data_IF_324236535878
#
_entry.id   IF_324236535878
#
_cell.length_a   1.000
_cell.length_b   1.000
_cell.length_c   1.000
_cell.angle_alpha   90.00
_cell.angle_beta   90.00
_cell.angle_gamma   90.00
#
_symmetry.space_group_name_H-M   'P 1'
#
loop_
_entity.id
_entity.type
_entity.pdbx_description
1 polymer ?
#
# COMPACT_ATOMS: atom_id res chain seq x y z
N UNK A 1 17.61 32.41 -49.61
CA UNK A 1 16.41 31.36 -49.48
C UNK A 1 16.32 29.92 -49.64
N UNK A 2 16.85 29.40 -48.54
CA UNK A 2 17.11 27.83 -48.51
C UNK A 2 16.12 27.24 -47.62
N UNK A 3 14.90 26.71 -47.10
CA UNK A 3 13.79 26.63 -46.13
C UNK A 3 14.49 25.11 -45.30
N UNK A 4 14.61 25.42 -43.88
CA UNK A 4 14.82 23.94 -43.00
C UNK A 4 13.72 23.60 -42.88
N UNK A 5 13.20 22.28 -43.31
CA UNK A 5 12.73 21.17 -42.56
C UNK A 5 12.80 20.45 -41.25
N UNK A 6 12.36 20.51 -40.27
CA UNK A 6 12.82 19.71 -39.06
C UNK A 6 12.16 18.42 -39.55
N UNK A 7 13.31 17.97 -38.68
CA UNK A 7 12.54 16.36 -38.42
C UNK A 7 11.74 16.20 -36.91
N UNK A 8 10.74 15.64 -37.34
CA UNK A 8 9.85 15.18 -35.87
C UNK A 8 9.91 13.85 -35.61
N UNK A 9 11.00 13.60 -34.78
CA UNK A 9 11.56 12.40 -34.19
C UNK A 9 9.50 12.07 -33.21
N UNK A 10 8.53 11.85 -33.50
CA UNK A 10 8.36 11.13 -33.26
C UNK A 10 8.26 9.21 -32.75
N UNK A 11 8.52 9.44 -31.24
CA UNK A 11 9.16 8.09 -30.67
C UNK A 11 7.89 7.11 -30.41
N UNK A 12 8.10 6.08 -31.99
CA UNK A 12 7.11 5.40 -31.73
C UNK A 12 7.53 4.17 -31.47
N UNK A 13 7.19 3.62 -29.65
CA UNK A 13 7.90 2.46 -29.48
C UNK A 13 6.33 1.51 -29.98
N UNK A 14 6.87 0.67 -30.70
CA UNK A 14 6.09 -0.86 -30.80
C UNK A 14 5.25 -1.38 -30.16
N UNK A 15 3.96 -1.25 -29.70
CA UNK A 15 3.17 -2.13 -28.78
C UNK A 15 2.94 -3.12 -28.89
N UNK A 16 4.19 -3.87 -28.75
CA UNK A 16 3.84 -5.46 -28.82
C UNK A 16 2.99 -5.98 -28.30
N UNK A 17 1.96 -5.31 -27.62
CA UNK A 17 1.04 -6.03 -26.38
C UNK A 17 -0.09 -7.19 -27.22
N UNK A 18 -0.64 -8.02 -26.85
CA UNK A 18 -1.34 -8.90 -27.39
C UNK A 18 -2.88 -8.14 -27.32
N UNK A 19 -3.90 -8.01 -28.38
CA UNK A 19 -4.38 -6.90 -28.50
C UNK A 19 -6.00 -7.80 -27.81
N UNK A 20 -6.13 -8.49 -27.00
CA UNK A 20 -6.94 -8.59 -25.93
C UNK A 20 -6.59 -7.55 -24.43
N UNK A 21 -5.43 -6.92 -24.29
CA UNK A 21 -4.98 -5.74 -23.22
C UNK A 21 -5.21 -4.92 -23.28
N UNK A 22 -5.43 -4.28 -24.87
CA UNK A 22 -5.19 -2.51 -25.02
C UNK A 22 -6.42 -2.02 -24.11
N UNK A 23 -6.18 -0.91 -23.49
CA UNK A 23 -6.54 -0.35 -22.64
C UNK A 23 -7.23 0.93 -23.22
N UNK A 24 -7.41 1.00 -24.39
CA UNK A 24 -7.74 2.08 -24.90
C UNK A 24 -9.52 2.25 -25.04
N UNK A 25 -9.78 0.85 -25.11
CA UNK A 25 -11.78 0.58 -25.46
C UNK A 25 -11.97 0.39 -24.32
N UNK A 26 -12.20 1.04 -22.52
CA UNK A 26 -13.07 0.97 -21.71
C UNK A 26 -13.43 2.45 -21.64
N UNK A 27 -13.31 3.40 -22.33
CA UNK A 27 -14.10 4.94 -21.90
C UNK A 27 -14.60 5.30 -22.60
N UNK A 28 -15.83 4.77 -23.52
CA UNK A 28 -16.85 4.84 -24.27
C UNK A 28 -18.11 3.80 -23.69
N UNK A 29 -18.76 4.16 -22.80
CA UNK A 29 -20.37 3.35 -22.95
C UNK A 29 -21.02 3.35 -21.57
N UNK A 30 -20.40 4.01 -20.81
CA UNK A 30 -21.97 4.04 -19.62
C UNK A 30 -22.61 4.89 -20.00
N UNK A 31 -23.85 5.05 -20.79
CA UNK A 31 -24.90 5.62 -21.72
C UNK A 31 -25.96 5.83 -20.26
N UNK A 32 -26.61 6.91 -19.98
CA UNK A 32 -27.60 6.73 -18.89
C UNK A 32 -28.48 6.12 -19.01
N UNK A 33 -29.38 5.44 -18.43
CA UNK A 33 -30.84 4.98 -18.35
C UNK A 33 -31.68 6.61 -17.46
N UNK A 34 -32.59 7.25 -17.63
CA UNK A 34 -33.01 7.93 -17.14
C UNK A 34 -34.36 7.16 -16.41
N UNK A 35 -34.48 6.62 -15.27
CA UNK A 35 -35.78 6.73 -14.37
C UNK A 35 -36.16 7.82 -13.56
N UNK A 36 -36.98 9.09 -13.75
CA UNK A 36 -37.55 9.84 -13.21
C UNK A 36 -38.93 9.30 -12.96
N UNK A 37 -39.32 8.72 -12.31
CA UNK A 37 -40.59 7.89 -11.85
C UNK A 37 -40.78 7.71 -10.60
N UNK A 38 -41.95 8.30 -9.65
CA UNK A 38 -42.57 7.97 -8.89
C UNK A 38 -42.14 7.87 -7.56
N UNK A 39 -41.57 8.90 -7.26
CA UNK A 39 -41.41 8.81 -5.51
C UNK A 39 -42.72 9.25 -4.57
N UNK A 40 -43.70 8.50 -4.61
CA UNK A 40 -44.43 8.13 -3.78
C UNK A 40 -45.03 6.89 -3.50
N UNK A 41 -44.84 6.57 -2.12
CA UNK A 41 -45.00 5.54 -1.73
C UNK A 41 -44.10 3.86 -1.83
N UNK A 42 -42.93 4.57 -1.28
CA UNK A 42 -41.42 3.03 -0.77
C UNK A 42 -42.27 3.02 0.48
N UNK A 43 -42.68 1.92 0.82
CA UNK A 43 -42.57 1.34 2.55
C UNK A 43 -40.83 1.44 3.14
N UNK A 44 -40.76 2.27 4.43
CA UNK A 44 -39.36 1.88 4.92
C UNK A 44 -38.41 0.66 4.55
N UNK A 45 -37.67 0.76 3.70
CA UNK A 45 -36.50 -0.23 3.74
C UNK A 45 -36.04 0.52 4.37
N UNK A 46 -35.43 -0.96 5.51
CA UNK A 46 -33.88 -0.59 6.07
C UNK A 46 -32.91 -0.66 5.52
N UNK A 47 -32.36 0.93 5.94
CA UNK A 47 -31.25 0.97 5.73
C UNK A 47 -30.09 0.06 5.42
N UNK A 48 -29.89 -0.72 4.48
CA UNK A 48 -28.49 -1.69 4.02
C UNK A 48 -27.75 -0.90 4.37
N UNK A 49 -26.57 -0.68 5.44
CA UNK A 49 -25.57 -0.05 5.89
C UNK A 49 -24.21 -0.07 4.47
N UNK A 50 -24.30 1.10 3.72
CA UNK A 50 -22.94 0.61 2.71
C UNK A 50 -21.68 0.31 3.80
N UNK A 51 -21.20 -0.37 2.95
CA UNK A 51 -19.73 -0.74 3.52
C UNK A 51 -18.98 0.21 3.96
N UNK A 52 -18.46 0.75 4.84
CA UNK A 52 -18.09 1.80 5.81
C UNK A 52 -16.13 1.95 4.51
N UNK A 53 -16.39 2.84 3.91
CA UNK A 53 -15.83 3.08 2.73
C UNK A 53 -14.45 3.50 3.85
N UNK A 54 -13.58 3.65 3.08
CA UNK A 54 -11.72 3.67 3.49
C UNK A 54 -12.05 5.17 3.32
N UNK A 55 -11.69 6.12 4.42
CA UNK A 55 -11.68 7.76 4.82
C UNK A 55 -10.56 8.09 4.87
N UNK A 56 -10.36 9.46 4.06
CA UNK A 56 -8.82 9.89 4.51
C UNK A 56 -8.76 10.01 6.20
N UNK A 57 -9.16 10.37 6.42
CA UNK A 57 -9.60 10.02 8.34
C UNK A 57 -8.55 8.98 9.36
N UNK A 58 -9.59 7.74 8.49
CA UNK A 58 -9.09 6.29 8.51
C UNK A 58 -7.42 5.78 7.94
N UNK A 59 -7.45 6.21 7.12
CA UNK A 59 -5.86 6.58 6.61
C UNK A 59 -5.15 7.38 6.97
N UNK A 60 -5.57 8.95 7.74
CA UNK A 60 -4.39 9.55 8.47
C UNK A 60 -4.11 8.74 10.10
N UNK A 61 -5.08 7.90 10.58
CA UNK A 61 -4.89 7.37 12.00
C UNK A 61 -3.90 6.05 11.57
N UNK A 62 -4.24 5.51 10.78
CA UNK A 62 -3.31 3.97 10.34
C UNK A 62 -1.85 4.71 9.82
N UNK A 63 -1.73 5.73 9.25
CA UNK A 63 -0.37 6.07 8.80
C UNK A 63 0.06 6.78 10.42
N UNK A 64 -0.53 7.33 11.51
CA UNK A 64 -0.15 7.75 12.22
C UNK A 64 0.35 6.51 13.18
N UNK A 65 0.10 5.33 13.65
CA UNK A 65 0.31 4.26 14.13
C UNK A 65 1.25 3.45 13.21
N UNK A 66 1.11 3.58 12.30
CA UNK A 66 2.33 2.79 11.65
C UNK A 66 3.77 3.87 11.56
N UNK A 67 3.60 4.68 11.49
CA UNK A 67 4.68 5.50 11.75
C UNK A 67 5.86 5.44 13.22
N UNK A 68 4.83 4.87 13.81
CA UNK A 68 5.08 4.75 15.56
C UNK A 68 5.56 3.31 15.56
N UNK A 69 4.89 2.36 14.69
CA UNK A 69 5.28 0.64 14.93
C UNK A 69 6.63 0.68 14.21
N UNK A 70 6.87 1.13 12.80
CA UNK A 70 7.81 0.64 11.76
C UNK A 70 8.86 2.10 11.58
N UNK A 71 9.94 1.84 12.52
CA UNK A 71 11.42 2.82 12.30
C UNK A 71 12.15 3.48 10.89
N UNK A 72 10.96 3.93 9.87
CA UNK A 72 11.15 3.69 8.22
C UNK A 72 10.24 5.00 7.47
N UNK A 73 10.93 5.77 7.02
CA UNK A 73 9.59 6.60 5.83
C UNK A 73 8.88 5.67 5.04
N UNK A 74 7.40 6.24 5.57
CA UNK A 74 6.37 5.07 5.32
C UNK A 74 5.89 6.05 4.03
N UNK A 75 5.58 5.59 2.60
CA UNK A 75 4.78 6.03 1.65
C UNK A 75 3.32 6.03 1.98
N UNK A 76 2.53 7.27 1.89
CA UNK A 76 0.80 7.57 2.65
C UNK A 76 0.15 6.65 1.50
N UNK A 77 0.64 6.98 0.36
CA UNK A 77 -0.17 6.28 -0.87
C UNK A 77 -0.62 4.52 -0.49
N UNK A 78 0.95 4.34 0.08
CA UNK A 78 0.69 2.83 0.34
C UNK A 78 0.12 2.13 1.32
N UNK A 79 0.12 3.09 2.57
CA UNK A 79 -0.40 2.93 3.69
C UNK A 79 -1.48 2.54 3.62
N UNK A 80 -2.18 3.69 2.92
CA UNK A 80 -3.98 3.69 2.75
C UNK A 80 -4.81 3.18 1.54
N UNK A 81 -3.89 1.92 1.19
CA UNK A 81 -4.70 0.85 0.12
C UNK A 81 -3.85 -0.50 0.97
N UNK A 82 -3.14 -0.31 2.15
CA UNK A 82 -2.77 -1.54 3.07
C UNK A 82 -3.82 -1.56 4.18
N UNK A 83 -4.30 0.10 4.53
CA UNK A 83 -5.34 -0.09 5.83
C UNK A 83 -6.64 -0.43 4.70
N UNK A 84 -7.10 0.06 3.75
CA UNK A 84 -8.29 -0.79 3.20
C UNK A 84 -8.08 -1.77 3.03
N UNK A 85 -7.19 -2.68 2.37
CA UNK A 85 -7.43 -4.35 2.40
C UNK A 85 -7.38 -5.05 4.11
N UNK A 86 -6.77 -4.44 4.82
CA UNK A 86 -6.13 -4.77 6.24
C UNK A 86 -7.96 -4.48 6.90
N UNK A 87 -8.56 -3.54 6.50
CA UNK A 87 -9.82 -3.20 6.96
C UNK A 87 -11.30 -4.39 6.18
N UNK A 88 -10.93 -4.82 5.15
CA UNK A 88 -11.54 -5.67 4.52
C UNK A 88 -11.79 -7.08 5.27
N UNK A 89 -10.72 -7.28 5.58
CA UNK A 89 -10.41 -8.70 6.48
C UNK A 89 -10.53 -8.77 8.07
N UNK A 90 -10.31 -7.35 8.61
CA UNK A 90 -10.72 -7.23 10.31
C UNK A 90 -11.51 -6.11 10.06
N UNK A 91 -13.23 -6.16 10.25
CA UNK A 91 -14.04 -5.41 10.40
C UNK A 91 -13.61 -4.07 11.71
N UNK A 92 -12.93 -5.35 12.78
CA UNK A 92 -12.72 -4.33 13.93
C UNK A 92 -11.30 -3.40 14.05
N UNK A 93 -10.63 -3.33 12.89
CA UNK A 93 -9.43 -2.54 12.63
C UNK A 93 -9.17 -1.28 13.19
N UNK A 94 -10.29 -0.53 12.77
CA UNK A 94 -10.22 0.92 13.22
C UNK A 94 -10.36 0.94 14.80
N UNK A 95 -11.10 0.26 15.29
CA UNK A 95 -11.30 0.11 16.82
C UNK A 95 -9.73 0.29 17.53
N UNK A 96 -9.33 -0.98 16.66
CA UNK A 96 -8.07 -1.57 17.39
C UNK A 96 -6.80 -0.66 17.13
N UNK A 97 -6.69 0.06 16.24
CA UNK A 97 -5.96 1.15 15.72
C UNK A 97 -6.48 2.55 16.65
N UNK A 98 -7.80 2.58 17.00
CA UNK A 98 -7.72 3.91 17.98
C UNK A 98 -7.13 3.48 19.86
N UNK A 99 -7.41 1.84 19.58
CA UNK A 99 -7.08 1.59 21.36
C UNK A 99 -5.53 1.69 21.19
N UNK A 100 -4.87 1.20 19.92
CA UNK A 100 -2.96 1.16 19.97
C UNK A 100 -2.60 2.68 20.11
N UNK A 101 -3.21 3.57 19.14
CA UNK A 101 -2.88 5.29 19.48
C UNK A 101 -3.15 5.95 20.97
N UNK A 102 -4.82 5.49 21.80
CA UNK A 102 -4.28 5.69 23.07
C UNK A 102 -3.47 5.59 23.95
N UNK A 103 -3.01 4.08 23.72
CA UNK A 103 -2.02 3.17 24.42
C UNK A 103 -0.19 4.26 24.32
N UNK A 104 -0.36 4.79 22.99
CA UNK A 104 0.86 5.20 22.41
C UNK A 104 0.65 7.09 23.18
N UNK A 105 -0.12 7.36 22.70
CA UNK A 105 -0.33 8.82 23.54
C UNK A 105 -0.47 8.98 25.11
N UNK A 106 -0.59 8.00 25.65
CA UNK A 106 -0.66 7.95 27.60
C UNK A 106 0.78 8.23 27.43
N UNK A 107 1.39 7.33 26.81
CA UNK A 107 2.75 7.21 26.96
C UNK A 107 3.77 8.02 26.00
N UNK A 108 3.45 9.07 25.42
CA UNK A 108 4.07 10.47 24.93
C UNK A 108 5.06 9.08 23.78
N UNK A 109 4.70 8.06 23.42
CA UNK A 109 5.51 7.22 22.53
C UNK A 109 6.03 8.40 21.37
N UNK A 110 7.24 8.28 20.95
CA UNK A 110 7.46 8.15 19.72
C UNK A 110 8.19 7.61 18.36
N UNK A 111 8.60 5.90 19.48
CA UNK A 111 8.78 5.06 18.61
C UNK A 111 7.96 3.62 19.62
N UNK A 112 8.38 2.32 18.90
CA UNK A 112 7.39 0.80 19.05
C UNK A 112 7.92 1.13 20.59
N UNK A 113 8.98 0.71 20.68
CA UNK A 113 9.80 0.28 21.98
C UNK A 113 9.01 1.36 23.56
N UNK A 114 8.74 2.53 23.27
CA UNK A 114 8.25 3.58 24.29
C UNK A 114 6.76 2.87 24.36
N UNK A 115 6.19 2.26 23.73
CA UNK A 115 4.36 1.84 24.07
C UNK A 115 4.18 0.30 23.97
N UNK A 116 5.14 -0.53 23.15
CA UNK A 116 4.40 -1.97 22.55
C UNK A 116 4.71 -3.18 23.62
N UNK A 117 5.31 -2.52 24.91
CA UNK A 117 4.83 -3.24 26.01
C UNK A 117 4.28 -3.74 26.83
N UNK A 118 3.28 -2.49 26.79
CA UNK A 118 1.51 -2.25 27.13
C UNK A 118 0.90 -2.54 26.71
N UNK A 119 1.02 -3.33 25.54
CA UNK A 119 0.16 -3.27 24.29
C UNK A 119 -0.54 -4.88 25.01
N UNK A 120 -2.05 -5.31 25.16
CA UNK A 120 -2.33 -6.26 26.39
C UNK A 120 -2.26 -7.58 24.95
N UNK A 121 -1.74 -8.51 25.13
CA UNK A 121 -2.18 -9.94 24.42
C UNK A 121 -3.48 -9.57 24.17
N UNK A 122 -3.49 -10.18 22.90
CA UNK A 122 -4.70 -10.30 21.96
C UNK A 122 -4.80 -9.48 20.59
N UNK A 123 -6.01 -9.07 20.73
CA UNK A 123 -6.21 -8.55 19.13
C UNK A 123 -5.82 -7.07 18.97
N UNK A 124 -5.23 -6.56 19.97
CA UNK A 124 -4.86 -5.22 19.69
C UNK A 124 -3.18 -5.65 19.40
N UNK A 125 -2.38 -6.33 19.82
CA UNK A 125 -1.26 -7.12 19.71
C UNK A 125 -1.00 -7.67 18.71
N UNK A 126 -1.99 -8.38 17.99
CA UNK A 126 -2.33 -9.21 16.76
C UNK A 126 -2.50 -8.65 15.57
N UNK A 127 -3.15 -7.29 15.51
CA UNK A 127 -3.22 -6.07 14.57
C UNK A 127 -1.97 -5.81 14.47
N UNK A 128 -1.32 -5.08 15.68
CA UNK A 128 -0.37 -4.13 15.46
C UNK A 128 1.00 -4.82 15.08
N UNK A 129 0.97 -6.24 15.04
CA UNK A 129 2.18 -7.38 14.57
C UNK A 129 1.58 -7.32 13.03
N UNK A 130 0.36 -7.70 12.73
CA UNK A 130 0.23 -7.69 11.69
C UNK A 130 0.30 -6.27 10.50
N UNK A 131 0.33 -4.96 11.17
CA UNK A 131 0.48 -3.81 10.50
C UNK A 131 1.70 -3.91 10.03
N UNK A 132 3.05 -3.95 11.35
CA UNK A 132 4.57 -4.37 11.19
C UNK A 132 4.69 -5.53 9.70
N UNK A 133 3.92 -6.54 10.00
CA UNK A 133 4.15 -7.42 9.17
C UNK A 133 4.01 -7.28 7.82
N UNK A 134 2.80 -6.63 7.64
CA UNK A 134 2.36 -6.44 6.42
C UNK A 134 3.51 -4.91 5.67
N UNK A 135 4.40 -4.06 6.35
CA UNK A 135 5.18 -2.87 5.81
C UNK A 135 6.73 -4.12 5.60
N UNK A 136 6.67 -4.82 6.26
CA UNK A 136 7.90 -5.42 5.92
C UNK A 136 8.04 -6.91 5.06
N UNK A 137 6.81 -7.29 4.36
CA UNK A 137 6.19 -8.17 3.26
C UNK A 137 5.76 -7.54 2.45
N UNK A 138 4.48 -6.97 2.75
CA UNK A 138 4.13 -6.16 1.43
C UNK A 138 3.17 -6.30 1.16
N UNK A 139 2.35 -7.34 1.56
CA UNK A 139 1.49 -8.11 1.72
C UNK A 139 0.35 -8.24 2.92
N UNK A 140 -0.60 -8.54 3.15
CA UNK A 140 -1.59 -8.21 4.62
C UNK A 140 -1.84 -10.03 4.83
N UNK A 141 -1.70 -11.19 4.10
CA UNK A 141 -1.82 -12.28 4.39
C UNK A 141 -0.94 -13.22 3.87
N UNK A 142 -0.49 -14.45 4.88
CA UNK A 142 0.57 -14.91 4.07
C UNK A 142 -0.21 -16.09 3.65
N UNK A 143 -0.71 -15.78 2.22
CA UNK A 143 -1.90 -17.03 1.61
C UNK A 143 -0.95 -16.75 -0.06
N UNK A 144 -0.93 -17.87 -0.80
CA UNK A 144 -0.29 -17.74 -1.94
C UNK A 144 -1.08 -16.87 -3.39
N UNK A 145 -2.27 -16.04 -2.95
CA UNK A 145 -3.44 -15.51 -3.26
C UNK A 145 -3.81 -13.96 -2.57
N UNK A 146 -2.87 -13.87 -1.67
CA UNK A 146 -2.47 -12.75 -0.98
C UNK A 146 -2.34 -11.53 -1.91
N UNK A 147 -3.67 -10.63 -1.38
CA UNK A 147 -2.80 -9.24 -2.62
C UNK A 147 -1.87 -8.34 -2.47
N UNK A 148 -0.69 -8.13 -3.14
CA UNK A 148 0.41 -7.40 -3.29
C UNK A 148 0.18 -5.98 -3.14
N UNK A 149 0.63 -5.50 -1.84
CA UNK A 149 -0.13 -3.91 -2.13
C UNK A 149 1.19 -2.86 -2.49
N UNK A 150 2.54 -3.41 -2.18
CA UNK A 150 3.94 -2.73 -1.83
C UNK A 150 5.36 -3.95 -2.34
N UNK A 151 5.24 -4.63 -3.51
CA UNK A 151 6.27 -5.30 -4.19
C UNK A 151 7.74 -4.87 -3.76
N UNK A 152 7.66 -3.71 -4.51
CA UNK A 152 8.70 -2.80 -4.33
C UNK A 152 9.30 -2.35 -3.33
N UNK A 153 8.51 -2.08 -2.51
CA UNK A 153 8.30 -0.86 -0.84
C UNK A 153 8.52 -1.57 0.14
N UNK A 154 8.41 -3.25 -0.14
CA UNK A 154 8.18 -4.42 0.61
C UNK A 154 10.02 -3.96 1.60
N UNK A 155 9.82 -3.78 3.20
CA UNK A 155 10.76 -3.00 3.54
C UNK A 155 11.99 -4.72 3.98
N UNK A 156 11.59 -5.60 3.80
CA UNK A 156 12.29 -6.89 4.05
C UNK A 156 13.41 -6.52 2.81
N UNK A 157 13.23 -5.96 1.55
CA UNK A 157 14.26 -5.80 0.89
C UNK A 157 15.28 -4.71 1.12
N UNK A 158 14.88 -3.94 2.03
CA UNK A 158 15.64 -2.62 2.03
C UNK A 158 17.17 -2.90 2.57
N UNK A 159 17.39 -3.76 3.66
CA UNK A 159 18.75 -4.19 4.26
C UNK A 159 19.97 -4.70 3.22
N UNK A 160 19.25 -5.55 2.40
CA UNK A 160 20.63 -6.00 1.02
C UNK A 160 20.23 -5.87 -0.15
N UNK A 161 19.34 -4.43 -0.36
CA UNK A 161 19.36 -3.85 -1.36
C UNK A 161 20.58 -3.42 -2.32
N UNK A 162 21.80 -3.39 -1.81
CA UNK A 162 23.27 -2.87 -1.72
C UNK A 162 23.68 -4.41 -2.75
N UNK A 163 23.50 -5.27 -2.59
CA UNK A 163 24.08 -6.90 -2.42
C UNK A 163 22.86 -7.46 -3.94
N UNK A 164 21.65 -7.76 -3.07
CA UNK A 164 20.46 -8.75 -3.53
C UNK A 164 19.84 -7.25 -4.40
N UNK A 165 19.27 -7.70 -5.32
CA UNK A 165 18.59 -7.28 -6.51
C UNK A 165 16.96 -8.10 -5.56
N UNK A 166 15.80 -6.85 -5.88
CA UNK A 166 14.47 -7.73 -5.99
C UNK A 166 14.46 -8.46 -7.11
N UNK A 167 13.50 -9.83 -6.46
CA UNK A 167 13.32 -10.47 -7.73
C UNK A 167 12.10 -10.03 -8.45
N UNK A 168 12.60 -10.40 -10.07
CA UNK A 168 12.04 -9.63 -11.05
C UNK A 168 12.50 -8.33 -11.69
N UNK A 169 13.40 -7.68 -10.71
CA UNK A 169 13.95 -6.38 -10.98
C UNK A 169 15.73 -6.44 -11.08
N UNK A 170 16.20 -6.39 -12.72
CA UNK A 170 17.50 -6.27 -13.06
C UNK A 170 18.28 -4.61 -12.56
N UNK A 171 18.34 -4.70 -11.58
CA UNK A 171 19.32 -3.40 -11.13
C UNK A 171 20.93 -3.13 -11.60
N UNK A 172 21.59 -4.70 -11.69
CA UNK A 172 22.52 -4.38 -12.52
C UNK A 172 22.52 -5.71 -13.63
N UNK A 173 23.23 -5.27 -14.58
CA UNK A 173 23.65 -6.43 -15.93
C UNK A 173 23.48 -7.29 -15.70
N UNK A 174 23.99 -8.46 -16.56
CA UNK A 174 24.05 -9.72 -16.97
C UNK A 174 25.50 -10.61 -16.03
N UNK A 175 25.29 -11.37 -15.52
CA UNK A 175 26.53 -11.94 -14.40
C UNK A 175 26.69 -11.49 -13.13
N UNK A 176 26.40 -10.38 -12.90
CA UNK A 176 26.60 -9.88 -11.51
C UNK A 176 26.61 -10.08 -10.17
N UNK A 177 25.76 -11.30 -9.96
CA UNK A 177 26.50 -12.26 -9.16
C UNK A 177 27.82 -12.39 -8.91
N UNK A 178 28.81 -12.38 -9.67
CA UNK A 178 30.10 -13.00 -9.76
C UNK A 178 31.22 -11.45 -9.20
N UNK A 179 30.42 -10.42 -9.25
CA UNK A 179 31.13 -9.12 -8.86
C UNK A 179 31.12 -9.06 -7.16
N UNK A 180 32.64 -8.99 -6.60
CA UNK A 180 32.64 -8.59 -5.43
C UNK A 180 32.00 -7.66 -5.10
N UNK A 181 31.58 -8.33 -3.53
CA UNK A 181 30.29 -7.22 -2.89
C UNK A 181 31.10 -5.93 -2.39
N UNK A 182 30.07 -5.04 -2.15
CA UNK A 182 30.23 -3.57 -1.46
C UNK A 182 30.61 -4.24 -0.09
N UNK A 183 31.92 -3.16 0.31
CA UNK A 183 31.89 -3.20 1.88
C UNK A 183 31.16 -2.98 2.84
N UNK A 184 30.39 -3.67 3.72
CA UNK A 184 29.51 -3.53 5.10
C UNK A 184 29.49 -1.90 4.95
N UNK A 185 28.20 -1.56 4.61
CA UNK A 185 27.44 0.02 5.12
C UNK A 185 27.92 -0.05 6.10
N UNK A 186 28.44 1.41 7.18
CA UNK A 186 28.80 1.40 8.64
C UNK A 186 27.35 1.36 8.97
N UNK A 187 27.10 0.31 10.25
CA UNK A 187 25.70 -0.05 11.15
C UNK A 187 24.95 1.34 11.78
N UNK A 188 23.50 1.53 11.15
CA UNK A 188 23.26 2.89 11.75
C UNK A 188 23.32 2.40 13.19
N UNK A 189 23.74 4.00 13.91
CA UNK A 189 23.51 4.06 15.47
C UNK A 189 22.20 4.57 15.66
N UNK A 190 21.60 4.31 16.70
CA UNK A 190 20.51 3.82 17.43
C UNK A 190 20.57 4.50 18.75
#
# INVERSE_FOLDING_TARGET
>A
MLTARGTDMSDSYPDDCPTAFSLTRRRDVLVGGLLFGAIAALPTLPAVAAPALWSDEAAARFMEISSLLVPHRLKAEIGSRMGAAMMALNPALLQQIDGLLSIARAKNARVVEDFFADVPDGPLKDTALAIISAWYLGVVTGAPDAEVFAYEYALMYGPTRDVMTIPSYAISGPNRWTADAPPLSNMPEF
#
